data_IF_214094966570
#
_entry.id   IF_214094966570
#
_cell.length_a   1.000
_cell.length_b   1.000
_cell.length_c   1.000
_cell.angle_alpha   90.00
_cell.angle_beta   90.00
_cell.angle_gamma   90.00
#
_symmetry.space_group_name_H-M   'P 1'
#
loop_
_entity.id
_entity.type
_entity.pdbx_description
1 polymer ?
#
# COMPACT_ATOMS: atom_id res chain seq x y z
N UNK A 1 0.70 27.05 19.89
CA UNK A 1 1.36 26.70 19.34
C UNK A 1 0.88 25.53 19.26
N UNK A 2 0.91 24.45 18.59
CA UNK A 2 0.42 23.01 18.34
C UNK A 2 0.85 21.94 19.11
N UNK A 3 -0.09 21.25 20.04
CA UNK A 3 0.41 20.40 21.00
C UNK A 3 1.20 19.54 19.82
N UNK A 4 2.23 18.62 20.56
CA UNK A 4 2.89 17.50 20.00
C UNK A 4 1.86 16.15 19.15
N UNK A 5 1.02 16.03 20.11
CA UNK A 5 0.50 14.74 19.49
C UNK A 5 -0.46 15.18 18.60
N UNK A 6 -1.29 16.61 18.62
CA UNK A 6 -2.19 17.30 17.11
C UNK A 6 -1.33 16.89 16.11
N UNK A 7 0.22 17.49 16.23
CA UNK A 7 0.75 17.37 14.87
C UNK A 7 1.34 16.19 14.86
N UNK A 8 1.30 15.12 15.48
CA UNK A 8 1.34 13.70 14.47
C UNK A 8 0.28 13.26 14.31
N UNK A 9 -0.94 13.13 14.71
CA UNK A 9 -2.54 13.11 13.98
C UNK A 9 -2.24 13.87 12.56
N UNK A 10 -1.63 15.04 12.81
CA UNK A 10 -2.39 15.53 11.46
C UNK A 10 -1.32 15.12 10.11
N UNK A 11 -0.26 14.65 10.65
CA UNK A 11 1.20 13.97 10.04
C UNK A 11 0.20 12.86 8.89
N UNK A 12 -0.16 12.09 10.25
CA UNK A 12 -0.61 10.49 10.09
C UNK A 12 -1.89 10.49 9.06
N UNK A 13 -2.69 11.54 9.43
CA UNK A 13 -3.90 12.06 8.40
C UNK A 13 -3.68 12.06 7.26
N UNK A 14 -1.80 13.07 6.61
CA UNK A 14 -1.90 13.39 5.66
C UNK A 14 -1.18 11.81 4.69
N UNK A 15 -0.79 11.39 5.44
CA UNK A 15 0.03 9.78 4.99
C UNK A 15 -1.51 9.28 4.37
N UNK A 16 -2.51 9.19 5.31
CA UNK A 16 -3.89 8.38 4.86
C UNK A 16 -4.60 9.25 3.44
N UNK A 17 -4.39 10.30 3.32
CA UNK A 17 -5.31 11.40 2.30
C UNK A 17 -4.34 10.93 1.49
N UNK A 18 -2.36 11.07 1.27
CA UNK A 18 -1.86 10.85 0.30
C UNK A 18 -2.48 8.75 -0.50
N UNK A 19 -2.24 7.98 0.83
CA UNK A 19 -2.71 6.77 0.38
C UNK A 19 -4.02 6.61 -0.80
N UNK A 20 -4.85 7.58 -0.16
CA UNK A 20 -6.26 7.30 -0.64
C UNK A 20 -6.34 8.10 -2.00
N UNK A 21 -5.36 8.93 -2.40
CA UNK A 21 -5.22 9.32 -3.72
C UNK A 21 -4.64 8.70 -4.70
N UNK A 22 -3.43 7.99 -4.28
CA UNK A 22 -3.29 6.63 -4.91
C UNK A 22 -3.50 5.54 -4.95
N UNK A 23 -4.63 4.95 -3.96
CA UNK A 23 -5.46 3.92 -4.01
C UNK A 23 -6.45 4.58 -5.30
N UNK A 24 -7.33 5.42 -5.14
CA UNK A 24 -8.29 5.74 -5.94
C UNK A 24 -7.71 5.52 -7.41
N UNK A 25 -6.62 6.24 -8.35
CA UNK A 25 -5.91 6.00 -9.41
C UNK A 25 -5.27 4.63 -9.70
N UNK A 26 -4.75 4.53 -9.06
CA UNK A 26 -3.40 3.25 -9.26
C UNK A 26 -3.78 2.00 -9.23
N UNK A 27 -4.57 1.60 -7.69
CA UNK A 27 -5.31 0.09 -6.82
C UNK A 27 -5.93 -0.55 -8.17
N UNK A 28 -7.04 0.41 -8.84
CA UNK A 28 -7.77 -0.26 -9.87
C UNK A 28 -7.56 -0.92 -10.89
N UNK A 29 -6.05 0.08 -11.43
CA UNK A 29 -5.29 -0.92 -12.43
C UNK A 29 -4.54 -2.07 -11.93
N UNK A 30 -3.85 -2.45 -11.17
CA UNK A 30 -3.45 -3.16 -10.21
C UNK A 30 -4.16 -4.94 -9.78
N UNK A 31 -5.64 -4.40 -9.28
CA UNK A 31 -6.78 -4.86 -9.40
C UNK A 31 -7.20 -5.67 -10.56
N UNK A 32 -7.32 -4.76 -12.04
CA UNK A 32 -7.27 -5.43 -13.20
C UNK A 32 -6.56 -6.36 -13.61
N UNK A 33 -5.10 -5.73 -13.45
CA UNK A 33 -4.42 -6.63 -14.80
C UNK A 33 -3.76 -7.71 -13.65
N UNK A 34 -3.73 -7.88 -12.27
CA UNK A 34 -3.43 -9.42 -11.50
C UNK A 34 -4.39 -10.16 -11.10
N UNK A 35 -6.11 -9.58 -11.08
CA UNK A 35 -6.92 -10.10 -10.13
C UNK A 35 -7.66 -10.53 -11.00
N UNK A 36 -8.20 -9.81 -12.22
CA UNK A 36 -8.98 -10.18 -13.60
C UNK A 36 -8.16 -10.62 -14.57
N UNK A 37 -7.19 -9.36 -15.37
CA UNK A 37 -7.55 -9.67 -16.71
C UNK A 37 -5.71 -11.23 -16.63
N UNK A 38 -4.78 -11.38 -15.79
CA UNK A 38 -4.17 -12.43 -15.55
C UNK A 38 -4.95 -14.00 -15.56
N UNK A 39 -5.94 -14.30 -14.68
CA UNK A 39 -6.58 -15.18 -14.19
C UNK A 39 -7.11 -15.28 -14.98
N UNK A 40 -8.30 -14.30 -15.76
CA UNK A 40 -8.93 -14.52 -17.10
C UNK A 40 -8.44 -14.77 -18.51
N UNK A 41 -7.03 -15.21 -18.71
CA UNK A 41 -6.22 -14.88 -19.84
C UNK A 41 -6.62 -14.12 -20.57
N UNK A 42 -6.81 -12.86 -19.63
CA UNK A 42 -7.21 -11.55 -20.83
C UNK A 42 -5.92 -10.50 -20.98
N UNK A 43 -4.57 -11.10 -20.45
CA UNK A 43 -3.24 -10.74 -20.13
C UNK A 43 -2.51 -10.43 -21.57
N UNK A 44 -2.45 -9.64 -22.05
CA UNK A 44 -1.99 -9.73 -23.82
C UNK A 44 -0.57 -10.06 -23.89
N UNK A 45 0.15 -10.29 -22.83
CA UNK A 45 1.77 -10.33 -23.29
C UNK A 45 2.02 -12.14 -23.25
N UNK A 46 3.10 -12.43 -24.12
CA UNK A 46 2.87 -13.85 -24.27
C UNK A 46 4.32 -13.89 -23.94
N UNK A 47 4.27 -14.76 -22.52
CA UNK A 47 5.17 -15.47 -21.34
C UNK A 47 5.25 -14.29 -20.39
N UNK A 48 5.05 -14.55 -19.34
CA UNK A 48 5.57 -13.86 -17.84
C UNK A 48 4.28 -13.08 -16.95
N UNK A 49 4.06 -13.08 -15.90
CA UNK A 49 2.98 -12.74 -15.33
C UNK A 49 2.60 -10.88 -14.86
N UNK A 50 2.00 -10.31 -14.81
CA UNK A 50 1.74 -8.76 -15.21
C UNK A 50 2.84 -8.38 -14.12
N UNK A 51 3.01 -8.72 -13.05
CA UNK A 51 3.84 -8.51 -11.57
C UNK A 51 5.69 -8.07 -12.13
N UNK A 52 5.84 -8.79 -12.67
CA UNK A 52 7.28 -9.83 -13.59
C UNK A 52 7.10 -8.62 -14.57
N UNK A 53 6.17 -8.32 -15.45
CA UNK A 53 6.34 -7.11 -16.31
C UNK A 53 6.36 -5.74 -15.70
N UNK A 54 5.54 -5.73 -15.08
CA UNK A 54 5.99 -4.61 -13.96
C UNK A 54 7.10 -4.10 -13.57
N UNK A 55 7.76 -5.07 -13.38
CA UNK A 55 9.13 -4.95 -12.40
C UNK A 55 10.54 -5.14 -13.36
N UNK A 56 10.39 -5.67 -14.77
CA UNK A 56 11.19 -5.35 -16.05
C UNK A 56 11.39 -3.53 -16.62
N UNK A 57 10.60 -2.38 -15.77
CA UNK A 57 10.69 -1.47 -15.94
C UNK A 57 11.75 -0.60 -14.73
N UNK A 58 12.57 -1.79 -14.49
CA UNK A 58 13.60 -1.57 -13.18
C UNK A 58 13.02 -0.19 -12.04
N UNK A 59 13.39 0.70 -11.64
CA UNK A 59 12.95 1.59 -10.99
C UNK A 59 11.58 1.96 -10.61
N UNK A 60 10.79 2.31 -11.96
CA UNK A 60 9.93 3.38 -12.15
C UNK A 60 8.58 2.01 -12.12
N UNK A 61 9.19 0.98 -11.91
CA UNK A 61 7.72 -0.78 -12.01
C UNK A 61 8.03 -0.66 -10.32
N UNK A 62 9.31 -0.98 -10.03
CA UNK A 62 9.31 -0.78 -8.55
C UNK A 62 8.92 0.11 -7.31
N UNK A 63 8.79 1.27 -7.94
CA UNK A 63 8.36 2.18 -7.43
C UNK A 63 6.73 2.50 -7.54
N UNK A 64 6.27 2.19 -8.51
CA UNK A 64 4.65 1.94 -8.57
C UNK A 64 4.08 1.26 -8.24
N UNK A 65 4.89 -0.06 -7.68
CA UNK A 65 4.28 -0.88 -6.80
C UNK A 65 4.29 -0.61 -5.40
N UNK A 66 5.73 0.09 -4.99
CA UNK A 66 5.43 0.04 -3.58
C UNK A 66 4.23 1.26 -3.59
N UNK A 67 4.64 2.34 -3.79
CA UNK A 67 3.50 3.16 -3.61
C UNK A 67 2.32 2.72 -3.67
N UNK A 68 1.75 2.22 -4.69
CA UNK A 68 0.37 1.80 -4.90
C UNK A 68 -0.31 0.52 -3.68
N UNK A 69 0.80 -0.59 -3.35
CA UNK A 69 0.21 -1.07 -2.09
C UNK A 69 0.49 -0.86 -1.06
N UNK A 70 1.75 0.01 -0.82
CA UNK A 70 2.10 0.54 0.11
C UNK A 70 0.94 1.74 0.83
N UNK A 71 0.68 2.78 -0.09
CA UNK A 71 -0.16 3.68 -0.03
C UNK A 71 -1.60 3.09 0.50
N UNK A 72 -2.53 2.52 -0.44
CA UNK A 72 -3.40 1.43 -0.35
C UNK A 72 -3.70 0.45 1.06
N UNK A 73 -2.57 0.09 1.63
CA UNK A 73 -2.39 -0.71 2.93
C UNK A 73 -2.59 0.14 3.98
N UNK A 74 -2.06 1.68 3.89
CA UNK A 74 -1.92 2.36 5.03
C UNK A 74 -3.37 2.98 4.95
N UNK A 75 -3.89 3.62 3.66
CA UNK A 75 -5.18 4.00 3.36
C UNK A 75 -6.62 3.16 4.29
N UNK A 76 -6.57 2.05 3.70
CA UNK A 76 -7.62 0.88 4.35
C UNK A 76 -7.21 0.77 5.71
N UNK A 77 -6.33 0.49 5.91
CA UNK A 77 -6.05 0.20 7.87
C UNK A 77 -6.53 1.17 8.24
N UNK A 78 -6.12 2.71 7.94
CA UNK A 78 -6.26 3.58 8.89
C UNK A 78 -7.32 3.84 8.74
N UNK A 79 -8.60 3.84 7.87
CA UNK A 79 -10.39 3.89 7.89
C UNK A 79 -10.52 2.93 8.74
N UNK A 80 -10.40 1.81 8.58
CA UNK A 80 -10.84 0.48 8.90
C UNK A 80 -10.82 0.60 10.16
N UNK A 81 -9.78 0.96 10.61
CA UNK A 81 -9.48 1.27 12.60
C UNK A 81 -10.41 1.96 12.79
N UNK A 82 -10.88 3.32 12.32
CA UNK A 82 -11.78 4.23 13.05
C UNK A 82 -13.27 3.60 12.29
N UNK A 83 -13.42 2.96 11.34
CA UNK A 83 -14.66 2.48 11.10
C UNK A 83 -15.28 1.41 12.22
N UNK A 84 -14.19 0.57 12.76
CA UNK A 84 -14.70 0.16 13.41
C UNK A 84 -14.81 0.09 15.52
N UNK A 85 -14.16 1.46 15.39
CA UNK A 85 -14.31 2.66 16.53
C UNK A 85 -15.47 3.16 16.61
N UNK A 86 -16.36 3.48 15.23
CA UNK A 86 -17.63 3.97 14.84
C UNK A 86 -18.71 3.03 15.33
N UNK A 87 -18.60 1.65 14.64
CA UNK A 87 -19.49 0.66 14.70
C UNK A 87 -19.60 0.40 15.82
N UNK A 88 -18.88 0.62 17.19
CA UNK A 88 -19.43 0.31 18.70
C UNK A 88 -18.25 0.09 19.37
N UNK A 89 -16.81 -0.49 18.82
CA UNK A 89 -15.74 -0.80 19.52
C UNK A 89 -15.03 0.30 19.68
N UNK A 90 -15.49 1.31 20.13
CA UNK A 90 -14.91 2.37 20.79
C UNK A 90 -13.79 2.25 22.01
N UNK A 91 -14.74 1.37 23.27
CA UNK A 91 -13.88 0.84 24.27
C UNK A 91 -12.16 0.16 23.41
N UNK A 92 -12.33 -0.37 22.65
CA UNK A 92 -11.29 -1.03 22.16
C UNK A 92 -10.42 -0.21 21.26
N UNK A 93 -10.75 0.97 20.87
CA UNK A 93 -9.70 1.96 20.09
C UNK A 93 -8.64 2.06 20.36
N UNK A 94 -7.89 1.87 21.48
CA UNK A 94 -6.56 2.00 21.62
C UNK A 94 -5.39 0.36 20.97
N UNK A 95 -6.39 -0.68 21.30
CA UNK A 95 -6.15 -1.43 20.67
C UNK A 95 -6.15 -1.47 19.02
N UNK A 96 -7.69 -1.53 18.84
CA UNK A 96 -7.73 -1.41 17.13
C UNK A 96 -6.68 -0.09 16.31
N UNK A 97 -6.04 0.80 17.27
CA UNK A 97 -5.01 1.76 16.67
C UNK A 97 -3.58 0.87 16.48
N UNK A 98 -3.26 0.47 17.75
CA UNK A 98 -1.93 -0.46 18.12
C UNK A 98 -2.11 -1.71 16.86
N UNK A 99 -2.89 -2.53 16.64
CA UNK A 99 -2.96 -3.55 15.62
C UNK A 99 -2.79 -2.69 13.98
N UNK A 100 -3.70 -1.82 14.07
CA UNK A 100 -3.62 -1.31 12.59
C UNK A 100 -2.31 -0.78 12.84
N UNK A 101 -1.82 0.14 13.00
CA UNK A 101 -0.49 0.62 13.15
C UNK A 101 0.79 -0.56 12.43
N UNK A 102 0.19 -1.93 13.75
CA UNK A 102 1.82 -3.04 13.44
C UNK A 102 1.61 -3.31 12.45
N UNK A 103 -0.11 -3.49 11.52
CA UNK A 103 -0.57 -4.14 9.97
C UNK A 103 0.31 -3.75 8.81
N UNK A 104 0.33 -2.12 9.35
CA UNK A 104 0.80 -1.30 8.29
C UNK A 104 2.15 -1.35 8.27
N UNK A 105 3.09 -1.34 9.57
CA UNK A 105 4.44 -1.52 9.13
C UNK A 105 4.54 -3.00 8.83
N UNK A 106 4.63 -3.84 9.18
CA UNK A 106 4.49 -5.28 8.55
C UNK A 106 4.59 -5.35 7.24
N UNK A 107 3.68 -4.67 6.58
CA UNK A 107 2.72 -5.02 5.34
C UNK A 107 3.61 -4.17 5.04
N UNK A 108 3.89 -2.78 4.93
CA UNK A 108 5.03 -2.04 4.10
C UNK A 108 6.48 -2.73 4.11
N UNK A 109 6.65 -3.26 5.41
CA UNK A 109 8.41 -3.70 5.70
C UNK A 109 8.31 -5.03 4.54
N UNK A 110 7.41 -5.90 4.49
CA UNK A 110 7.37 -7.00 3.41
C UNK A 110 6.79 -6.79 2.08
N UNK A 111 6.44 -5.38 2.20
CA UNK A 111 6.25 -5.01 0.50
C UNK A 111 7.88 -4.92 0.33
N UNK A 112 8.53 -3.89 0.71
CA UNK A 112 9.84 -3.00 0.59
C UNK A 112 10.86 -4.75 0.32
N UNK A 113 10.22 -5.66 1.19
CA UNK A 113 11.36 -6.91 1.47
C UNK A 113 11.03 -7.53 -0.04
N UNK A 114 9.92 -7.87 -0.54
CA UNK A 114 9.51 -8.60 -1.98
C UNK A 114 9.85 -8.01 -2.93
N UNK A 115 9.59 -6.59 -2.90
CA UNK A 115 10.32 -5.70 -4.59
C UNK A 115 11.99 -5.60 -4.29
N UNK A 116 12.85 -5.63 -3.14
CA UNK A 116 14.18 -5.81 -3.39
C UNK A 116 14.66 -7.36 -3.56
N UNK A 117 13.48 -8.21 -3.06
CA UNK A 117 14.21 -9.63 -3.27
C UNK A 117 13.79 -10.07 -5.05
N UNK A 118 13.07 -9.66 -5.35
CA UNK A 118 12.49 -10.11 -6.96
C UNK A 118 13.48 -8.77 -7.54
N UNK A 119 13.62 -7.27 -7.19
CA UNK A 119 14.65 -6.29 -8.15
C UNK A 119 15.64 -5.98 -7.46
N UNK A 120 16.51 -6.50 -7.18
CA UNK A 120 17.71 -6.28 -6.43
C UNK A 120 18.37 -5.02 -7.29
N UNK A 121 18.12 -4.91 -8.28
CA UNK A 121 19.18 -3.38 -9.36
C UNK A 121 18.57 -2.58 -8.97
N UNK A 122 17.33 -2.47 -8.28
CA UNK A 122 16.80 -1.11 -7.68
C UNK A 122 17.71 0.01 -6.85
N UNK A 123 18.82 -0.95 -5.74
CA UNK A 123 19.79 -0.37 -5.27
C UNK A 123 20.95 0.01 -5.87
N UNK A 124 21.31 -0.57 -7.01
CA UNK A 124 22.22 0.37 -8.20
C UNK A 124 22.08 1.14 -8.78
N UNK A 125 22.69 2.84 -8.05
CA UNK A 125 22.46 3.86 -8.67
C UNK A 125 22.60 3.87 -10.30
N UNK A 126 22.26 4.50 -10.77
CA UNK A 126 23.03 4.87 -12.23
C UNK A 126 24.11 5.00 -12.79
#
# INVERSE_FOLDING_TARGET
>A
MMPKVARLHAILWGVFSMGGFIAAFLLPVLIYLVGIAYPLGLWPMAGGDPTSAILSHHHIGTLFLFVTVAGSLYHGIFRFQSTLTELGLAPAKRALEAIGYLIIILGILAVAYYLLLLNPSVLSLP
#
